data_IF_291705551736
#
_entry.id   IF_291705551736
#
_cell.length_a   1.000
_cell.length_b   1.000
_cell.length_c   1.000
_cell.angle_alpha   90.00
_cell.angle_beta   90.00
_cell.angle_gamma   90.00
#
_symmetry.space_group_name_H-M   'P 1'
#
loop_
_entity.id
_entity.type
_entity.pdbx_description
1 polymer ?
#
# COMPACT_ATOMS: atom_id res chain seq x y z
N UNK A 1 57.23 -14.53 -14.40
CA UNK A 1 56.93 -13.51 -13.79
C UNK A 1 55.78 -14.06 -12.10
N UNK A 2 56.20 -14.23 -10.92
CA UNK A 2 57.40 -13.66 -10.13
C UNK A 2 56.71 -12.68 -9.58
N UNK A 3 56.57 -11.83 -7.93
CA UNK A 3 56.43 -11.41 -7.01
C UNK A 3 54.97 -10.98 -6.65
N UNK A 4 54.53 -11.09 -5.59
CA UNK A 4 54.84 -11.51 -4.31
C UNK A 4 54.81 -9.72 -3.68
N UNK A 5 54.12 -9.25 -2.19
CA UNK A 5 53.95 -10.02 -1.36
C UNK A 5 52.75 -8.68 -0.22
N UNK A 6 51.49 -9.24 0.46
CA UNK A 6 51.72 -9.56 2.08
C UNK A 6 51.76 -8.37 2.77
N UNK A 7 50.73 -7.60 4.02
CA UNK A 7 50.41 -7.56 5.19
C UNK A 7 49.05 -7.18 5.57
N UNK A 8 48.53 -8.42 5.97
CA UNK A 8 48.43 -9.25 7.90
C UNK A 8 48.61 -7.83 9.12
N UNK A 9 47.55 -7.70 10.17
CA UNK A 9 47.29 -7.49 11.24
C UNK A 9 46.08 -8.16 11.65
N UNK A 10 46.30 -9.01 12.15
CA UNK A 10 45.65 -9.51 13.36
C UNK A 10 45.21 -8.77 14.72
N UNK A 11 44.23 -8.35 15.49
CA UNK A 11 44.85 -8.45 17.07
C UNK A 11 43.43 -9.20 17.57
N UNK A 12 43.90 -10.38 18.19
CA UNK A 12 42.96 -11.10 19.21
C UNK A 12 43.56 -10.63 20.83
N UNK A 13 42.51 -9.68 21.80
CA UNK A 13 42.47 -10.38 22.80
C UNK A 13 41.69 -10.21 24.01
N UNK A 14 41.56 -11.53 24.36
CA UNK A 14 40.76 -11.69 25.44
C UNK A 14 40.08 -10.64 26.37
N UNK A 15 38.88 -10.93 26.67
CA UNK A 15 38.56 -10.41 27.87
C UNK A 15 37.05 -11.64 28.56
N UNK A 16 36.83 -11.99 29.43
CA UNK A 16 35.91 -12.99 30.02
C UNK A 16 35.19 -12.24 31.30
N UNK A 17 33.70 -12.84 30.61
CA UNK A 17 32.82 -12.86 31.97
C UNK A 17 32.20 -11.41 32.58
N UNK A 18 31.43 -11.60 32.27
CA UNK A 18 30.11 -11.52 33.79
C UNK A 18 28.46 -12.07 33.05
N UNK A 19 28.23 -12.84 33.67
CA UNK A 19 26.41 -12.77 33.97
C UNK A 19 26.23 -11.63 34.64
N UNK A 20 25.29 -10.64 34.38
CA UNK A 20 24.32 -9.99 35.20
C UNK A 20 23.29 -9.40 34.65
N UNK A 21 22.36 -10.56 35.37
CA UNK A 21 20.65 -10.09 35.10
C UNK A 21 20.70 -8.44 35.89
N UNK A 22 19.56 -7.66 34.61
CA UNK A 22 19.12 -6.36 35.02
C UNK A 22 18.82 -6.08 36.22
N UNK A 23 18.83 -5.87 37.24
CA UNK A 23 18.37 -5.50 38.58
C UNK A 23 17.61 -4.29 38.44
N UNK A 24 16.61 -4.34 38.59
CA UNK A 24 15.81 -3.06 38.62
C UNK A 24 15.75 -1.93 39.79
N UNK A 25 16.45 -0.85 39.51
CA UNK A 25 16.40 0.17 41.02
C UNK A 25 15.49 0.61 41.55
N UNK A 26 15.75 0.00 42.99
CA UNK A 26 14.78 0.27 43.83
C UNK A 26 14.88 1.03 44.58
N UNK A 27 14.45 2.56 44.46
CA UNK A 27 14.62 3.36 45.46
C UNK A 27 14.33 3.83 46.80
N UNK A 28 15.43 3.49 47.81
CA UNK A 28 15.26 3.56 48.59
C UNK A 28 14.92 5.08 49.44
N UNK A 29 14.14 5.10 49.71
CA UNK A 29 12.89 5.86 50.89
C UNK A 29 13.60 5.79 52.23
N UNK A 30 14.64 6.24 52.64
CA UNK A 30 14.71 6.67 53.91
C UNK A 30 14.15 7.64 54.84
N UNK A 31 12.82 7.24 55.63
CA UNK A 31 11.68 7.86 56.74
C UNK A 31 13.00 8.19 57.84
N UNK A 32 12.69 8.94 58.13
CA UNK A 32 13.06 9.77 59.92
C UNK A 32 11.82 9.67 60.17
N UNK A 33 11.95 9.80 61.84
CA UNK A 33 10.84 8.98 62.39
C UNK A 33 9.58 10.37 62.60
N UNK A 34 8.72 9.86 62.38
CA UNK A 34 7.38 10.30 62.87
C UNK A 34 5.91 9.53 62.57
N UNK A 35 5.10 9.62 63.69
CA UNK A 35 3.90 8.68 62.37
C UNK A 35 3.45 7.45 62.18
N UNK A 36 3.03 6.31 63.53
CA UNK A 36 3.14 5.24 63.55
C UNK A 36 1.87 4.83 63.06
N UNK A 37 0.49 5.80 62.83
CA UNK A 37 -0.82 5.13 61.91
C UNK A 37 -1.04 5.41 60.70
N UNK A 38 -0.10 5.77 59.85
CA UNK A 38 -0.77 6.19 58.55
C UNK A 38 0.06 5.73 57.65
N UNK A 39 1.32 4.89 58.25
CA UNK A 39 2.18 4.05 57.18
C UNK A 39 1.67 2.68 56.77
N UNK A 40 0.60 2.11 57.36
CA UNK A 40 -0.14 0.66 56.76
C UNK A 40 -0.69 1.02 55.67
N UNK A 41 -1.41 2.06 55.67
CA UNK A 41 -2.60 2.43 54.40
C UNK A 41 -1.61 2.43 53.25
N UNK A 42 -0.82 3.64 53.84
CA UNK A 42 -0.10 3.80 52.28
C UNK A 42 1.33 2.76 52.14
N UNK A 43 1.60 1.88 52.94
CA UNK A 43 2.45 0.42 52.33
C UNK A 43 1.16 -0.45 51.80
N UNK A 44 0.27 -0.69 52.25
CA UNK A 44 -1.03 -1.63 52.02
C UNK A 44 -1.08 -1.19 50.30
N UNK A 45 -1.44 0.48 49.71
CA UNK A 45 -1.91 0.65 48.48
C UNK A 45 -0.79 0.64 47.75
N UNK A 46 0.54 0.89 47.89
CA UNK A 46 1.63 0.66 47.36
C UNK A 46 2.33 -0.72 46.72
N UNK A 47 1.76 -1.80 48.00
CA UNK A 47 2.29 -3.31 47.37
C UNK A 47 0.86 -3.66 47.06
N UNK A 48 -0.38 -3.09 46.96
CA UNK A 48 -1.65 -3.88 45.85
C UNK A 48 -1.30 -3.40 44.92
N UNK A 49 -0.69 -1.92 44.14
CA UNK A 49 -0.86 -1.08 43.44
C UNK A 49 0.69 -2.53 42.67
N UNK A 50 1.35 -2.47 42.88
CA UNK A 50 2.81 -3.70 42.69
C UNK A 50 2.51 -4.78 41.96
N UNK A 51 1.40 -5.17 43.40
CA UNK A 51 0.92 -6.47 42.99
C UNK A 51 -0.01 -6.60 41.95
N UNK A 52 -1.01 -5.31 41.84
CA UNK A 52 -1.65 -5.48 40.26
C UNK A 52 -1.50 -5.30 39.24
N UNK A 53 0.19 -4.37 39.00
CA UNK A 53 0.85 -4.41 37.82
C UNK A 53 1.45 -5.81 37.49
N UNK A 54 1.93 -6.07 38.41
CA UNK A 54 2.82 -7.66 37.98
C UNK A 54 1.35 -9.07 37.87
N UNK A 55 0.08 -8.78 38.36
CA UNK A 55 -0.29 -9.63 37.71
C UNK A 55 -1.12 -8.90 36.70
N UNK A 56 -1.12 -8.28 36.55
CA UNK A 56 -1.35 -7.15 34.68
C UNK A 56 -0.41 -7.63 33.40
N UNK A 57 0.76 -7.07 34.00
CA UNK A 57 1.81 -7.87 33.18
C UNK A 57 2.47 -8.90 32.79
N UNK A 58 2.10 -10.29 34.06
CA UNK A 58 1.90 -11.51 33.83
C UNK A 58 0.66 -12.07 32.97
N UNK A 59 -0.35 -11.71 33.02
CA UNK A 59 -1.07 -11.55 32.45
C UNK A 59 -1.17 -11.37 30.31
N UNK A 60 -0.78 -10.05 30.48
CA UNK A 60 -0.45 -9.61 29.16
C UNK A 60 0.74 -10.54 28.32
N UNK A 61 1.54 -11.25 29.54
CA UNK A 61 2.65 -12.38 28.92
C UNK A 61 1.89 -13.83 28.28
N UNK A 62 0.77 -14.23 28.99
CA UNK A 62 0.09 -15.43 28.57
C UNK A 62 -0.39 -14.67 27.19
N UNK A 63 -1.20 -14.18 27.13
CA UNK A 63 -1.79 -13.83 25.98
C UNK A 63 -0.60 -13.70 24.77
N UNK A 64 0.23 -13.82 24.77
CA UNK A 64 1.43 -13.67 23.35
C UNK A 64 1.62 -14.91 22.49
N UNK A 65 0.77 -15.60 23.28
CA UNK A 65 0.70 -17.22 22.89
C UNK A 65 -0.74 -17.37 21.92
N UNK A 66 -1.95 -16.54 21.91
CA UNK A 66 -2.98 -16.28 21.52
C UNK A 66 -2.85 -15.80 20.50
N UNK A 67 -3.81 -15.72 19.29
CA UNK A 67 -3.38 -15.22 18.08
C UNK A 67 -4.94 -14.72 17.65
N UNK A 68 -5.52 -14.08 16.69
CA UNK A 68 -6.48 -13.33 16.35
C UNK A 68 -7.78 -13.25 16.46
N UNK A 69 -9.02 -13.48 16.34
CA UNK A 69 -10.48 -12.77 17.07
C UNK A 69 -10.62 -13.16 18.64
N UNK A 70 -9.88 -14.43 18.95
CA UNK A 70 -10.11 -14.60 20.47
C UNK A 70 -9.41 -14.20 21.33
N UNK A 71 -8.42 -14.01 20.87
CA UNK A 71 -7.42 -12.76 21.52
C UNK A 71 -8.47 -11.28 21.98
N UNK A 72 -8.54 -10.46 20.94
CA UNK A 72 -9.43 -9.47 20.79
C UNK A 72 -10.64 -9.16 22.00
N UNK A 73 -11.10 -10.58 21.87
CA UNK A 73 -12.80 -11.05 23.00
C UNK A 73 -12.04 -10.68 24.14
N UNK A 74 -11.24 -11.39 24.59
CA UNK A 74 -10.41 -11.24 26.14
C UNK A 74 -10.27 -10.15 27.18
N UNK A 75 -11.53 -9.75 28.34
CA UNK A 75 -11.57 -8.37 29.04
C UNK A 75 -10.20 -8.04 29.69
N UNK A 76 -9.12 -8.60 29.54
CA UNK A 76 -7.36 -8.52 29.56
C UNK A 76 -6.79 -7.77 28.29
N UNK A 77 -7.13 -7.67 27.06
CA UNK A 77 -6.69 -6.88 25.83
C UNK A 77 -6.30 -5.92 26.10
N UNK A 78 -6.85 -4.71 26.61
CA UNK A 78 -7.07 -3.36 26.55
C UNK A 78 -5.49 -3.27 27.41
N UNK A 79 -5.09 -3.68 28.15
CA UNK A 79 -3.77 -3.72 29.11
C UNK A 79 -2.82 -3.94 28.09
N UNK A 80 -3.13 -5.27 27.57
CA UNK A 80 -1.68 -5.86 26.29
C UNK A 80 -1.74 -4.95 25.26
N UNK A 81 -3.11 -4.13 24.65
CA UNK A 81 -2.84 -2.89 23.77
C UNK A 81 -1.82 -1.90 23.93
N UNK A 82 -2.54 -1.47 25.56
CA UNK A 82 -1.26 -0.41 26.16
C UNK A 82 -0.11 -0.52 26.67
N UNK A 83 0.36 -2.13 26.64
CA UNK A 83 1.82 -2.17 27.30
C UNK A 83 2.26 -2.07 25.96
N UNK A 84 2.14 -2.89 24.68
CA UNK A 84 2.26 -2.41 23.32
C UNK A 84 2.67 -1.24 22.84
N UNK A 85 1.83 -0.27 22.97
CA UNK A 85 1.72 1.28 22.76
C UNK A 85 3.08 1.70 23.61
N UNK A 86 3.05 1.32 24.68
CA UNK A 86 4.69 1.72 25.70
C UNK A 86 5.82 1.44 25.29
N UNK A 87 5.64 0.02 24.73
CA UNK A 87 7.20 -0.29 24.87
C UNK A 87 7.95 -0.91 23.24
N UNK A 88 6.82 -1.00 22.37
CA UNK A 88 7.00 -0.90 20.77
C UNK A 88 6.84 0.88 20.19
N UNK A 89 5.79 1.49 20.30
CA UNK A 89 5.63 3.20 20.08
C UNK A 89 6.52 3.48 20.04
N UNK A 90 7.77 4.01 21.29
CA UNK A 90 8.55 4.55 21.29
C UNK A 90 9.87 4.29 20.00
N UNK A 91 10.12 2.35 20.53
CA UNK A 91 10.63 1.89 19.14
C UNK A 91 10.98 2.40 17.69
N UNK A 92 9.61 2.25 17.32
CA UNK A 92 9.23 2.91 16.11
C UNK A 92 9.78 3.82 15.16
N UNK A 93 9.38 5.15 16.08
CA UNK A 93 10.12 6.09 15.72
C UNK A 93 12.02 6.07 15.80
N UNK A 94 12.50 5.24 16.63
CA UNK A 94 13.93 4.85 16.92
C UNK A 94 14.19 4.06 15.23
N UNK A 95 13.15 3.49 15.21
CA UNK A 95 13.42 2.22 14.31
C UNK A 95 13.99 3.37 12.53
N UNK A 96 12.70 4.15 12.17
CA UNK A 96 12.38 4.82 11.44
C UNK A 96 13.87 5.92 11.00
N UNK A 97 14.34 6.99 12.05
CA UNK A 97 15.07 7.59 11.92
C UNK A 97 16.63 6.71 12.20
N UNK A 98 16.78 5.39 12.64
CA UNK A 98 18.20 4.52 12.28
C UNK A 98 17.69 3.92 11.01
N UNK A 99 16.71 4.56 9.64
CA UNK A 99 16.68 3.82 9.06
C UNK A 99 16.94 1.88 9.00
N UNK A 100 16.16 1.62 9.78
CA UNK A 100 16.07 0.02 10.15
C UNK A 100 15.17 -0.81 8.71
N UNK A 101 15.57 -1.90 8.53
CA UNK A 101 15.03 -2.59 7.29
C UNK A 101 13.90 -2.90 7.95
N UNK A 102 13.25 -3.20 6.95
CA UNK A 102 11.64 -3.89 6.94
C UNK A 102 11.79 -5.58 7.79
N UNK A 103 12.58 -6.34 6.98
CA UNK A 103 13.13 -7.71 7.97
C UNK A 103 13.64 -7.39 9.39
N UNK A 104 14.22 -6.29 9.73
CA UNK A 104 14.50 -6.28 10.87
C UNK A 104 13.53 -6.22 11.74
N UNK A 105 12.45 -4.95 11.34
CA UNK A 105 10.84 -4.81 12.02
C UNK A 105 10.06 -5.82 12.08
N UNK A 106 10.01 -6.61 10.71
CA UNK A 106 8.91 -7.98 11.46
C UNK A 106 10.01 -9.09 12.14
N UNK A 107 11.00 -9.38 11.77
CA UNK A 107 11.91 -10.34 13.24
C UNK A 107 11.91 -9.47 14.58
N UNK A 108 11.20 -8.05 14.46
CA UNK A 108 12.05 -7.63 16.02
C UNK A 108 10.15 -7.90 16.37
N UNK A 109 9.24 -8.19 15.68
CA UNK A 109 7.72 -8.39 15.90
C UNK A 109 7.32 -9.20 16.24
N UNK A 110 8.34 -10.37 16.01
CA UNK A 110 7.96 -11.92 15.78
C UNK A 110 6.68 -11.47 14.49
N UNK A 111 6.88 -11.23 13.58
CA UNK A 111 5.79 -11.38 12.77
C UNK A 111 6.32 -12.28 11.17
N UNK A 112 7.72 -12.79 11.04
CA UNK A 112 8.66 -13.12 9.82
C UNK A 112 8.07 -14.33 8.87
N UNK A 113 7.30 -14.96 10.15
CA UNK A 113 6.55 -16.47 9.80
C UNK A 113 5.44 -16.37 9.47
N UNK A 114 4.65 -15.18 9.43
CA UNK A 114 3.20 -14.59 9.29
C UNK A 114 2.75 -14.24 8.08
N UNK A 115 2.06 -14.46 7.19
CA UNK A 115 1.53 -13.89 5.82
C UNK A 115 -0.06 -13.45 6.09
N UNK A 116 -0.09 -13.04 4.75
CA UNK A 116 -1.81 -11.96 4.46
C UNK A 116 -2.29 -12.17 5.72
N UNK A 117 -3.42 -12.81 5.97
CA UNK A 117 -4.82 -12.90 6.65
C UNK A 117 -4.04 -13.22 8.61
N UNK A 118 -3.27 -13.92 8.42
CA UNK A 118 -2.53 -13.99 9.35
C UNK A 118 -1.64 -12.95 10.70
N UNK A 119 -1.02 -12.21 9.34
CA UNK A 119 -0.07 -11.23 9.69
C UNK A 119 -1.21 -10.11 10.29
N UNK A 120 -1.84 -9.87 9.46
CA UNK A 120 -3.20 -8.71 9.87
C UNK A 120 -4.39 -8.77 10.81
N UNK A 121 -3.59 -10.18 11.80
CA UNK A 121 -4.81 -10.42 12.82
C UNK A 121 -3.67 -10.38 14.11
N UNK A 122 -2.23 -10.17 13.84
CA UNK A 122 -1.10 -9.99 14.83
C UNK A 122 -1.46 -8.57 15.78
N UNK A 123 -1.76 -8.87 16.91
CA UNK A 123 -1.77 -7.48 17.67
C UNK A 123 -0.71 -6.41 17.70
N UNK A 124 0.68 -7.28 17.01
CA UNK A 124 1.46 -6.50 16.65
C UNK A 124 2.02 -5.75 15.10
N UNK A 125 0.83 -6.17 14.38
CA UNK A 125 0.69 -5.98 12.95
C UNK A 125 0.73 -4.44 12.76
N UNK A 126 -0.63 -3.35 13.58
CA UNK A 126 -0.54 -1.88 13.78
C UNK A 126 0.99 -1.55 13.73
N UNK A 127 1.86 -1.91 14.59
CA UNK A 127 3.48 -1.37 14.69
C UNK A 127 3.82 -1.14 13.07
N UNK A 128 4.18 -2.75 12.36
CA UNK A 128 4.09 -2.91 11.36
C UNK A 128 3.84 -2.13 10.19
N UNK A 129 2.64 -2.32 10.29
CA UNK A 129 1.64 -1.15 9.11
C UNK A 129 1.96 0.34 9.22
N UNK A 130 2.46 0.81 10.77
CA UNK A 130 2.43 2.28 11.10
C UNK A 130 4.50 2.59 10.35
N UNK A 131 5.10 1.46 10.93
CA UNK A 131 6.29 1.81 10.20
C UNK A 131 6.02 1.59 8.61
N UNK A 132 5.65 1.05 7.91
CA UNK A 132 5.40 0.96 6.34
C UNK A 132 5.11 2.19 5.82
N UNK A 133 3.70 3.04 6.55
CA UNK A 133 3.39 4.12 6.35
C UNK A 133 4.22 5.50 6.84
N UNK A 134 4.94 4.83 7.72
CA UNK A 134 5.81 5.96 7.78
C UNK A 134 7.54 6.29 6.08
N UNK A 135 7.43 5.13 6.23
CA UNK A 135 8.79 4.38 5.49
C UNK A 135 8.57 4.52 3.90
N UNK A 136 7.28 3.82 3.78
CA UNK A 136 6.92 3.38 2.10
C UNK A 136 5.94 4.20 1.71
N UNK A 137 5.03 5.24 2.39
CA UNK A 137 3.65 5.96 2.60
C UNK A 137 4.26 7.57 1.69
N UNK A 138 5.68 7.70 2.05
CA UNK A 138 6.57 8.89 1.87
C UNK A 138 7.00 8.92 0.84
N UNK A 139 7.35 7.67 0.14
CA UNK A 139 8.31 7.16 -1.35
C UNK A 139 7.66 7.35 -2.09
N UNK A 140 6.13 7.17 -1.93
CA UNK A 140 4.90 7.34 -2.79
C UNK A 140 4.48 8.41 -3.58
N UNK A 141 5.46 9.55 -2.63
CA UNK A 141 5.24 11.51 -3.38
C UNK A 141 6.60 11.55 -4.22
N UNK A 142 7.57 10.91 -3.59
CA UNK A 142 8.95 10.96 -4.43
C UNK A 142 8.61 10.33 -5.37
N UNK A 143 8.25 8.92 -5.79
CA UNK A 143 8.46 8.26 -6.92
C UNK A 143 7.03 9.07 -8.08
N UNK A 144 6.43 9.75 -7.90
CA UNK A 144 5.30 10.31 -8.72
C UNK A 144 6.39 12.15 -9.07
N UNK A 145 6.55 12.27 -8.06
CA UNK A 145 7.48 13.55 -8.75
C UNK A 145 8.51 13.02 -9.33
N UNK A 146 9.30 11.73 -9.36
CA UNK A 146 10.29 11.28 -10.47
C UNK A 146 10.02 11.03 -11.42
N UNK A 147 8.87 10.99 -11.75
CA UNK A 147 8.05 9.89 -12.28
C UNK A 147 8.45 8.76 -12.68
N UNK A 148 8.27 8.27 -12.01
CA UNK A 148 8.44 6.55 -11.86
C UNK A 148 7.60 6.48 -12.59
N UNK A 149 7.74 4.66 -13.20
CA UNK A 149 6.79 3.99 -13.65
C UNK A 149 5.81 3.30 -12.56
N UNK A 150 4.73 2.77 -13.44
CA UNK A 150 3.82 1.77 -12.44
C UNK A 150 5.00 0.61 -12.22
N UNK A 151 5.44 0.16 -13.34
CA UNK A 151 6.46 -1.36 -13.09
C UNK A 151 7.32 -0.89 -12.32
N UNK A 152 7.78 0.60 -11.85
CA UNK A 152 8.59 0.39 -11.50
C UNK A 152 8.75 0.56 -10.10
N UNK A 153 7.42 1.03 -9.71
CA UNK A 153 6.76 0.87 -8.11
C UNK A 153 6.46 -0.02 -7.61
N UNK A 154 5.74 -1.22 -8.65
CA UNK A 154 5.14 -2.47 -8.47
C UNK A 154 6.55 -3.70 -8.05
N UNK A 155 7.74 -3.28 -8.40
CA UNK A 155 8.88 -4.07 -8.23
C UNK A 155 9.54 -3.99 -7.15
N UNK A 156 9.40 -2.27 -6.89
CA UNK A 156 10.69 -1.59 -5.64
C UNK A 156 9.64 -2.36 -4.45
N UNK A 157 8.23 -2.65 -4.49
CA UNK A 157 7.27 -2.49 -3.52
C UNK A 157 7.04 -4.48 -3.21
N UNK A 158 8.08 -5.03 -4.15
CA UNK A 158 7.85 -6.43 -4.28
C UNK A 158 7.16 -7.11 -4.92
N UNK A 159 5.92 -6.67 -5.01
CA UNK A 159 4.76 -7.05 -5.40
C UNK A 159 4.69 -7.81 -7.36
N UNK A 160 5.72 -8.11 -7.67
CA UNK A 160 5.75 -8.28 -9.14
C UNK A 160 6.06 -10.00 -9.06
N UNK A 161 5.41 -10.76 -9.63
CA UNK A 161 5.17 -12.41 -9.89
C UNK A 161 4.40 -12.64 -8.70
N UNK A 162 3.77 -11.89 -8.09
CA UNK A 162 2.91 -12.64 -7.01
C UNK A 162 1.76 -12.77 -7.42
N UNK A 163 0.48 -13.85 -7.25
CA UNK A 163 -0.74 -14.29 -7.49
C UNK A 163 -1.88 -13.36 -7.14
N UNK A 164 -2.56 -13.18 -7.63
CA UNK A 164 -3.76 -11.96 -7.32
C UNK A 164 -4.02 -11.82 -5.94
N UNK A 165 -4.32 -12.89 -5.26
CA UNK A 165 -4.55 -13.18 -3.67
C UNK A 165 -3.49 -12.98 -2.77
N UNK A 166 -2.28 -13.10 -3.37
CA UNK A 166 -1.18 -13.13 -2.40
C UNK A 166 -0.87 -11.09 -2.95
N UNK A 167 -0.91 -10.63 -4.14
CA UNK A 167 -1.13 -9.05 -3.96
C UNK A 167 -1.96 -8.59 -3.42
N UNK A 168 -3.21 -9.22 -3.47
CA UNK A 168 -4.25 -8.57 -2.09
C UNK A 168 -4.24 -8.48 -0.91
N UNK A 169 -3.20 -9.55 -0.68
CA UNK A 169 -2.74 -9.87 0.89
C UNK A 169 -1.79 -8.99 1.42
N UNK A 170 -0.71 -8.26 0.96
CA UNK A 170 0.43 -8.24 0.73
C UNK A 170 -0.37 -6.33 1.67
N UNK A 171 0.40 -6.49 2.79
CA UNK A 171 0.47 -5.14 3.31
C UNK A 171 1.05 -3.68 2.45
N UNK A 172 1.92 -4.16 1.86
CA UNK A 172 2.35 -2.84 0.85
C UNK A 172 1.31 -2.51 -0.81
N UNK A 173 0.90 -3.49 -0.66
CA UNK A 173 -0.52 -3.07 -1.89
C UNK A 173 -1.23 -1.86 -2.14
N UNK A 174 -1.57 -1.41 -0.73
CA UNK A 174 -2.08 -0.49 -0.29
C UNK A 174 -1.07 1.09 -1.21
N UNK A 175 0.31 1.08 -1.02
CA UNK A 175 0.97 2.36 -1.52
C UNK A 175 0.81 2.33 -3.18
N UNK A 176 1.23 0.85 -3.35
CA UNK A 176 1.15 1.09 -4.97
C UNK A 176 -0.08 0.64 -5.01
N UNK A 177 -1.57 0.89 -4.48
CA UNK A 177 -2.52 1.20 -5.38
C UNK A 177 -2.67 2.99 -5.06
N UNK A 178 -2.90 2.99 -3.84
CA UNK A 178 -2.29 4.71 -3.60
C UNK A 178 -1.69 5.49 -4.84
N UNK A 179 -0.25 4.34 -5.56
CA UNK A 179 0.70 5.48 -6.19
C UNK A 179 -0.31 5.35 -7.25
N UNK A 180 -0.62 4.02 -7.54
CA UNK A 180 -1.61 3.92 -8.97
C UNK A 180 -2.99 5.14 -9.41
N UNK A 181 -3.47 5.75 -8.50
CA UNK A 181 -4.78 6.05 -8.20
C UNK A 181 -3.93 7.65 -8.01
N UNK A 182 -3.42 8.50 -7.59
CA UNK A 182 -2.49 9.16 -8.21
C UNK A 182 -1.71 9.49 -9.49
N UNK A 183 -1.44 8.79 -10.01
CA UNK A 183 -0.46 8.85 -11.20
C UNK A 183 -2.10 8.91 -12.04
N UNK A 184 -3.11 8.37 -12.03
CA UNK A 184 -4.39 8.00 -12.61
C UNK A 184 -4.51 9.72 -12.90
N UNK A 185 -4.72 10.17 -11.71
CA UNK A 185 -5.23 11.60 -11.38
C UNK A 185 -3.89 12.41 -12.41
N UNK A 186 -3.10 12.98 -11.86
CA UNK A 186 -1.78 13.35 -12.43
C UNK A 186 -1.98 13.33 -14.29
N UNK A 187 -2.20 11.80 -15.26
CA UNK A 187 -2.61 12.01 -16.25
C UNK A 187 -4.03 12.43 -17.09
N UNK A 188 -4.79 12.52 -15.83
CA UNK A 188 -6.28 13.35 -16.14
C UNK A 188 -6.48 14.77 -16.29
N UNK A 189 -5.08 15.30 -15.36
CA UNK A 189 -4.94 16.71 -14.66
C UNK A 189 -3.63 17.25 -15.92
N UNK A 190 -3.62 16.38 -16.85
CA UNK A 190 -1.77 16.62 -18.05
C UNK A 190 -3.17 17.50 -19.15
N UNK A 191 -2.45 18.73 -19.67
CA UNK A 191 -3.22 19.38 -20.69
C UNK A 191 -4.91 19.84 -20.54
N UNK A 192 -5.36 20.12 -21.43
CA UNK A 192 -6.88 20.41 -21.31
C UNK A 192 -7.81 19.59 -21.02
N UNK A 193 -7.84 17.99 -20.98
CA UNK A 193 -8.62 17.33 -21.50
C UNK A 193 -8.19 15.62 -21.24
N UNK A 194 -6.90 15.93 -20.30
CA UNK A 194 -6.10 14.48 -19.72
C UNK A 194 -5.17 14.33 -20.89
N UNK A 195 -4.16 13.19 -20.25
CA UNK A 195 -3.22 12.41 -21.45
C UNK A 195 -4.16 11.52 -22.46
N UNK A 196 -3.83 11.63 -23.72
CA UNK A 196 -4.52 10.88 -24.81
C UNK A 196 -4.19 9.29 -24.35
N UNK A 197 -5.19 8.87 -24.90
CA UNK A 197 -5.36 7.08 -23.71
C UNK A 197 -4.39 5.87 -24.14
N UNK A 198 -3.76 6.78 -25.75
CA UNK A 198 -2.92 5.99 -26.43
C UNK A 198 -1.32 6.26 -26.15
N UNK A 199 -1.28 7.25 -25.54
CA UNK A 199 0.04 7.57 -24.81
C UNK A 199 -0.04 6.16 -23.86
N UNK A 200 -1.23 6.58 -22.83
CA UNK A 200 -1.02 5.36 -21.37
C UNK A 200 -0.86 4.48 -21.57
N UNK A 201 -1.52 3.98 -23.07
CA UNK A 201 -1.21 2.40 -23.70
C UNK A 201 -0.07 2.39 -24.17
N UNK A 202 0.78 3.08 -24.24
CA UNK A 202 2.19 2.90 -25.20
C UNK A 202 3.07 3.29 -23.74
N UNK A 203 2.83 3.83 -22.65
CA UNK A 203 3.76 3.94 -21.24
C UNK A 203 3.85 2.90 -20.43
N UNK A 204 2.14 2.33 -20.62
CA UNK A 204 2.07 0.88 -19.88
C UNK A 204 2.99 -0.19 -20.65
N UNK A 205 3.14 0.04 -22.07
CA UNK A 205 4.01 -1.32 -22.83
C UNK A 205 3.05 -2.73 -23.20
N UNK A 206 1.69 -1.45 -23.33
CA UNK A 206 0.74 -2.46 -24.00
C UNK A 206 0.68 -2.46 -25.89
N UNK A 207 1.86 -1.88 -26.45
CA UNK A 207 1.64 -1.71 -27.65
C UNK A 207 2.85 -3.19 -28.15
N UNK A 208 3.52 -3.50 -26.66
CA UNK A 208 4.67 -4.96 -26.99
C UNK A 208 3.99 -6.24 -26.53
N UNK A 209 3.45 -5.77 -25.32
CA UNK A 209 2.96 -7.15 -24.67
C UNK A 209 1.72 -6.73 -23.80
N UNK A 210 0.63 -7.14 -24.00
CA UNK A 210 -0.72 -6.72 -23.26
C UNK A 210 -0.33 -8.02 -22.00
N UNK A 211 0.10 -7.42 -20.72
CA UNK A 211 -0.26 -8.18 -19.38
C UNK A 211 -1.60 -7.56 -18.66
N UNK A 212 -2.22 -8.58 -17.95
CA UNK A 212 -3.68 -8.04 -17.48
C UNK A 212 -3.37 -7.22 -16.74
N UNK A 213 -2.46 -7.07 -15.39
CA UNK A 213 -1.98 -5.78 -14.86
C UNK A 213 -2.04 -4.69 -15.48
N UNK A 214 -1.29 -4.49 -16.65
CA UNK A 214 -0.73 -2.99 -17.05
C UNK A 214 -2.41 -2.66 -17.93
N UNK A 215 -2.91 -3.85 -18.08
CA UNK A 215 -4.43 -3.65 -18.95
C UNK A 215 -5.37 -2.94 -17.88
N UNK A 216 -5.99 -3.63 -16.90
CA UNK A 216 -6.07 -3.45 -15.72
C UNK A 216 -6.00 -2.00 -15.18
N UNK A 217 -5.19 -1.36 -15.41
CA UNK A 217 -4.25 0.42 -15.25
C UNK A 217 -4.94 1.18 -16.47
N UNK A 218 -4.77 0.68 -17.28
CA UNK A 218 -5.28 1.67 -18.62
C UNK A 218 -6.63 1.22 -18.94
N UNK A 219 -7.27 0.22 -18.44
CA UNK A 219 -8.88 0.39 -18.17
C UNK A 219 -9.68 1.18 -17.60
N UNK A 220 -8.54 1.50 -16.17
CA UNK A 220 -9.04 2.23 -14.71
C UNK A 220 -9.50 3.67 -14.96
N UNK A 221 -7.68 3.83 -16.10
CA UNK A 221 -7.86 5.66 -16.53
C UNK A 221 -8.32 5.88 -18.49
N UNK A 222 -8.60 4.94 -18.80
CA UNK A 222 -9.65 5.04 -20.16
C UNK A 222 -10.61 5.03 -19.76
N UNK A 223 -11.29 5.01 -18.68
CA UNK A 223 -13.26 4.92 -18.28
C UNK A 223 -13.13 6.28 -17.54
N UNK A 224 -11.86 7.24 -16.61
CA UNK A 224 -12.35 7.94 -16.21
C UNK A 224 -11.79 9.14 -17.17
N UNK A 225 -11.39 8.94 -18.39
CA UNK A 225 -10.61 9.90 -19.60
C UNK A 225 -12.13 10.56 -20.56
N UNK A 226 -12.62 9.01 -20.68
CA UNK A 226 -14.08 8.93 -21.47
C UNK A 226 -15.17 9.38 -20.52
N UNK A 227 -15.35 9.33 -19.25
CA UNK A 227 -16.10 10.78 -18.63
C UNK A 227 -16.25 11.81 -18.52
N UNK A 228 -14.68 11.87 -17.95
CA UNK A 228 -14.78 13.42 -17.95
C UNK A 228 -15.30 13.92 -19.76
N UNK A 229 -14.38 13.32 -20.52
CA UNK A 229 -14.19 13.43 -22.24
C UNK A 229 -15.92 14.39 -22.31
N UNK A 230 -17.01 12.84 -21.99
CA UNK A 230 -18.46 12.68 -21.85
C UNK A 230 -19.43 14.20 -21.58
N UNK A 231 -18.76 14.52 -20.31
CA UNK A 231 -19.36 15.60 -19.63
C UNK A 231 -19.04 16.79 -20.64
N UNK A 232 -17.65 16.99 -21.00
CA UNK A 232 -17.26 17.88 -21.86
C UNK A 232 -18.28 18.19 -22.91
N UNK A 233 -18.21 17.01 -23.59
CA UNK A 233 -18.89 16.93 -25.03
C UNK A 233 -20.60 17.58 -24.72
N UNK A 234 -20.85 16.70 -23.85
CA UNK A 234 -22.46 16.79 -23.82
C UNK A 234 -22.65 18.01 -23.11
N UNK A 235 -22.02 18.98 -22.02
CA UNK A 235 -21.95 20.58 -21.78
C UNK A 235 -21.74 21.50 -23.16
N UNK A 236 -21.30 21.02 -24.45
CA UNK A 236 -21.25 21.29 -25.56
C UNK A 236 -20.04 22.03 -25.56
N UNK A 237 -19.21 21.65 -24.98
CA UNK A 237 -17.31 22.09 -25.08
C UNK A 237 -17.45 21.06 -26.07
N UNK A 238 -16.04 21.65 -27.02
CA UNK A 238 -15.58 20.72 -28.25
C UNK A 238 -14.26 20.47 -28.10
N UNK A 239 -13.66 19.70 -26.80
CA UNK A 239 -11.96 18.68 -26.46
C UNK A 239 -11.55 18.15 -27.91
N UNK A 240 -10.59 18.11 -27.50
CA UNK A 240 -9.43 18.26 -28.40
C UNK A 240 -9.68 16.42 -28.52
N UNK A 241 -10.22 16.01 -29.91
CA UNK A 241 -10.67 14.45 -29.67
C UNK A 241 -9.46 14.04 -30.31
N UNK A 242 -8.86 13.08 -29.96
CA UNK A 242 -7.53 12.29 -30.25
C UNK A 242 -8.55 10.71 -30.52
N UNK A 243 -9.07 11.11 -32.86
CA UNK A 243 -9.92 10.21 -33.10
C UNK A 243 -9.17 8.63 -33.06
N UNK A 244 -9.92 7.58 -32.84
CA UNK A 244 -9.02 6.07 -32.71
C UNK A 244 -8.47 6.03 -31.41
N UNK A 245 -8.08 4.82 -32.22
CA UNK A 245 -6.56 4.09 -31.26
C UNK A 245 -5.72 3.90 -32.18
N UNK A 246 -4.55 3.54 -31.49
CA UNK A 246 -3.10 3.43 -32.19
C UNK A 246 -2.65 2.35 -32.59
N UNK A 247 -3.74 1.20 -32.06
CA UNK A 247 -3.77 0.10 -32.70
C UNK A 247 -5.10 -0.48 -32.48
N UNK A 248 -5.41 -1.91 -33.36
CA UNK A 248 -6.63 -2.63 -33.31
C UNK A 248 -7.15 -3.01 -31.93
N UNK A 249 -6.46 -3.46 -31.25
CA UNK A 249 -6.49 -4.09 -29.67
C UNK A 249 -6.84 -2.73 -29.17
N UNK A 250 -5.96 -1.79 -28.89
CA UNK A 250 -6.58 -0.68 -28.01
C UNK A 250 -8.03 0.22 -28.47
N UNK A 251 -8.22 -0.09 -29.82
CA UNK A 251 -9.64 0.62 -30.23
C UNK A 251 -10.93 -0.72 -29.80
N UNK A 252 -10.33 -1.59 -29.65
CA UNK A 252 -11.44 -3.04 -29.19
C UNK A 252 -11.66 -2.43 -27.81
N UNK A 253 -10.24 -2.31 -27.11
CA UNK A 253 -10.70 -1.51 -25.52
C UNK A 253 -11.45 -0.75 -25.55
N UNK A 254 -11.83 0.29 -25.96
CA UNK A 254 -12.01 1.33 -25.72
C UNK A 254 -13.78 1.15 -26.45
N UNK A 255 -14.02 0.60 -27.45
CA UNK A 255 -15.05 0.04 -27.85
C UNK A 255 -15.90 -0.50 -26.76
N UNK A 256 -15.46 -1.46 -26.34
CA UNK A 256 -15.74 -2.38 -24.91
C UNK A 256 -16.47 -1.25 -23.92
N UNK A 257 -15.30 -0.26 -23.34
CA UNK A 257 -15.69 0.76 -22.57
C UNK A 257 -16.68 1.69 -22.68
N UNK A 258 -16.84 1.93 -23.99
CA UNK A 258 -18.23 2.78 -24.13
C UNK A 258 -19.53 2.24 -24.36
N UNK A 259 -19.27 0.80 -24.62
CA UNK A 259 -20.31 -0.20 -24.67
C UNK A 259 -21.11 -0.49 -23.34
N UNK A 260 -20.18 -0.74 -22.56
CA UNK A 260 -20.44 -1.18 -20.99
C UNK A 260 -20.69 0.05 -20.59
N UNK A 261 -20.51 1.20 -20.35
CA UNK A 261 -20.38 2.43 -20.21
C UNK A 261 -22.11 2.96 -20.51
N UNK A 262 -22.68 2.71 -21.46
CA UNK A 262 -23.97 2.60 -22.48
C UNK A 262 -23.63 3.71 -23.06
N UNK A 263 -22.61 4.73 -23.57
CA UNK A 263 -22.37 5.73 -24.19
C UNK A 263 -23.43 5.89 -25.41
N UNK A 264 -23.67 7.06 -25.54
CA UNK A 264 -25.30 7.42 -26.88
C UNK A 264 -24.38 7.33 -28.15
N UNK A 265 -24.67 6.75 -29.12
CA UNK A 265 -24.77 6.35 -30.33
C UNK A 265 -23.50 7.39 -31.40
N UNK A 266 -24.77 9.24 -30.74
CA UNK A 266 -24.12 10.46 -31.44
C UNK A 266 -22.42 10.57 -30.79
N UNK A 267 -22.12 9.98 -29.39
CA UNK A 267 -20.94 10.29 -28.69
C UNK A 267 -19.96 9.44 -29.23
N UNK A 268 -20.35 8.03 -29.79
CA UNK A 268 -19.21 7.14 -30.45
C UNK A 268 -19.06 7.20 -31.75
N UNK A 269 -19.98 8.14 -32.37
CA UNK A 269 -19.76 8.10 -33.85
C UNK A 269 -19.12 9.35 -33.65
N UNK A 270 -19.16 9.83 -32.85
CA UNK A 270 -18.11 11.15 -32.99
C UNK A 270 -16.63 11.08 -31.92
N UNK A 271 -16.65 10.19 -31.71
CA UNK A 271 -14.87 9.51 -31.20
C UNK A 271 -14.29 9.36 -31.94
N UNK A 272 -15.39 8.28 -33.04
CA UNK A 272 -15.02 7.13 -34.08
C UNK A 272 -14.58 7.90 -35.21
N UNK A 273 -14.94 9.67 -35.63
CA UNK A 273 -14.84 10.63 -36.62
C UNK A 273 -15.89 10.13 -37.77
N UNK A 274 -16.85 9.74 -37.54
CA UNK A 274 -18.06 9.54 -38.17
C UNK A 274 -18.86 9.88 -37.78
N UNK A 275 -19.34 11.21 -37.20
CA UNK A 275 -20.84 11.65 -37.06
C UNK A 275 -21.10 12.16 -38.01
N UNK A 276 -20.42 12.83 -38.67
CA UNK A 276 -21.15 13.46 -40.03
C UNK A 276 -20.61 12.67 -41.30
N UNK A 277 -20.61 11.60 -41.38
CA UNK A 277 -20.35 10.83 -42.56
C UNK A 277 -21.37 10.06 -42.96
N UNK A 278 -21.52 10.08 -44.54
CA UNK A 278 -22.75 9.36 -45.04
C UNK A 278 -23.12 7.63 -44.59
N UNK A 279 -24.22 7.59 -44.46
CA UNK A 279 -24.96 6.13 -43.58
C UNK A 279 -23.99 5.15 -44.19
N UNK A 280 -23.58 4.67 -45.47
CA UNK A 280 -22.38 3.74 -45.94
C UNK A 280 -21.12 3.71 -45.75
N UNK A 281 -20.50 5.18 -44.87
CA UNK A 281 -19.10 4.57 -44.18
C UNK A 281 -19.33 4.94 -42.59
N UNK A 282 -20.73 5.01 -41.66
CA UNK A 282 -20.94 4.75 -40.74
C UNK A 282 -21.25 3.10 -40.61
N UNK A 283 -22.13 2.62 -41.90
CA UNK A 283 -22.27 1.47 -41.83
C UNK A 283 -21.10 0.54 -41.93
N UNK A 284 -19.79 0.78 -42.96
CA UNK A 284 -18.73 0.09 -43.00
C UNK A 284 -17.52 0.18 -41.51
N UNK A 285 -17.89 0.87 -40.98
CA UNK A 285 -16.80 1.48 -39.83
C UNK A 285 -16.82 -0.34 -38.64
N UNK A 286 -16.29 -0.84 -39.25
CA UNK A 286 -15.82 -1.88 -37.89
C UNK A 286 -16.20 -1.94 -36.23
N UNK A 287 -15.51 -0.75 -36.27
CA UNK A 287 -15.26 -0.54 -34.42
C UNK A 287 -17.17 0.27 -33.92
N UNK A 288 -17.52 0.58 -35.01
CA UNK A 288 -19.12 0.88 -34.70
C UNK A 288 -19.96 -0.05 -34.57
N UNK A 289 -19.86 -1.13 -35.73
CA UNK A 289 -20.65 -2.26 -36.14
C UNK A 289 -20.21 -3.20 -34.42
N UNK A 290 -19.51 -3.13 -33.79
CA UNK A 290 -18.62 -3.92 -32.78
C UNK A 290 -19.41 -3.43 -31.64
N UNK A 291 -19.61 -1.95 -31.61
CA UNK A 291 -19.92 -1.16 -30.30
C UNK A 291 -21.64 -1.61 -30.55
N UNK A 292 -22.44 -1.69 -31.68
CA UNK A 292 -23.86 -2.13 -31.99
C UNK A 292 -24.37 -3.32 -31.23
N UNK A 293 -23.00 -4.11 -31.98
CA UNK A 293 -23.14 -5.63 -31.37
C UNK A 293 -23.52 -6.06 -29.90
N UNK A 294 -21.99 -5.20 -29.01
CA UNK A 294 -22.28 -5.12 -27.62
C UNK A 294 -23.36 -4.54 -26.99
N UNK A 295 -23.97 -3.60 -27.82
CA UNK A 295 -25.25 -3.16 -27.00
C UNK A 295 -26.53 -3.39 -27.55
N UNK A 296 -26.69 -4.67 -28.14
CA UNK A 296 -27.71 -5.05 -28.43
C UNK A 296 -28.37 -4.00 -29.20
N UNK A 297 -27.95 -2.68 -29.91
CA UNK A 297 -28.76 -2.00 -30.54
C UNK A 297 -28.75 -2.02 -31.94
N UNK A 298 -29.54 -1.55 -32.76
CA UNK A 298 -29.38 -1.58 -34.37
C UNK A 298 -29.39 -0.20 -34.73
N UNK A 299 -29.25 0.03 -35.71
CA UNK A 299 -28.86 1.46 -36.59
C UNK A 299 -30.43 1.66 -36.78
N UNK A 300 -30.63 2.95 -36.91
CA UNK A 300 -32.40 3.30 -37.00
C UNK A 300 -31.91 4.05 -38.39
#
# INVERSE_FOLDING_TARGET
MRFSHILLLTVLSFFTSNVAFGAIAIARVASTTAGLSDRRVLRAGIVANADSIDTEERGALKLEKLYGSELKMRPKYKYYEKFLDQTIGPKLDDWIQAGKSEDYVLKTLNLEKLAGNELKMSPKYKYYDMFLDATVGSKVDDWLQAGKSIKYVKKELGLRGLTESALLASPKYKFYEKYVSRQLDEWLKEGRSGLPTHVVWSDLGLSRVVTADAYNVYVRYANMYDDQLYQLVRSGSEPLIVVGGFSEIEMIAKVRLWAEAKRPKWYVKKLLGIENKSEAKVATNEYYQLYLKLTQQTEL
#
